data_IF_768376431468
#
_entry.id   IF_768376431468
#
_cell.length_a   1.000
_cell.length_b   1.000
_cell.length_c   1.000
_cell.angle_alpha   90.00
_cell.angle_beta   90.00
_cell.angle_gamma   90.00
#
_symmetry.space_group_name_H-M   'P 1'
#
loop_
_entity.id
_entity.type
_entity.pdbx_description
1 polymer ?
#
# COMPACT_ATOMS: atom_id res chain seq x y z
N UNK A 1 -51.36 3.30 43.16
CA UNK A 1 -51.37 2.33 42.53
C UNK A 1 -51.45 2.22 40.76
N UNK A 2 -50.69 1.51 40.22
CA UNK A 2 -50.89 0.00 39.19
C UNK A 2 -52.13 0.43 38.25
N UNK A 3 -50.66 0.78 37.02
CA UNK A 3 -50.48 -0.22 36.11
C UNK A 3 -51.56 -1.12 35.02
N UNK A 4 -50.93 -0.83 33.85
CA UNK A 4 -51.36 -1.25 32.61
C UNK A 4 -50.74 -1.00 31.69
N UNK A 5 -49.13 -0.67 31.36
CA UNK A 5 -48.75 -0.63 29.60
C UNK A 5 -48.31 -2.49 29.25
N UNK A 6 -49.56 -2.99 28.70
CA UNK A 6 -49.84 -4.21 28.66
C UNK A 6 -49.25 -4.04 26.80
N UNK A 7 -48.59 -4.84 26.74
CA UNK A 7 -48.28 -5.60 25.58
C UNK A 7 -47.87 -4.61 23.91
N UNK A 8 -46.68 -4.86 23.60
CA UNK A 8 -46.39 -5.29 22.45
C UNK A 8 -44.64 -5.69 22.44
N UNK A 9 -44.19 -6.57 22.98
CA UNK A 9 -42.94 -6.93 22.83
C UNK A 9 -42.93 -8.24 22.05
N UNK A 10 -43.04 -8.28 20.56
CA UNK A 10 -42.90 -9.24 19.95
C UNK A 10 -41.28 -9.83 20.19
N UNK A 11 -41.32 -11.14 21.22
CA UNK A 11 -40.49 -12.12 21.39
C UNK A 11 -39.95 -12.72 20.30
N UNK A 12 -38.70 -11.85 19.74
CA UNK A 12 -37.51 -11.99 19.10
C UNK A 12 -37.03 -13.89 19.28
N UNK A 13 -37.37 -14.79 18.98
CA UNK A 13 -36.91 -16.28 19.26
C UNK A 13 -36.21 -15.87 20.00
N UNK A 14 -35.52 -16.89 20.70
CA UNK A 14 -34.30 -16.84 21.28
C UNK A 14 -32.73 -18.04 20.25
N UNK A 15 -33.60 -18.29 19.34
CA UNK A 15 -32.57 -19.20 18.11
C UNK A 15 -32.16 -17.78 17.26
N UNK A 16 -32.67 -16.95 16.99
CA UNK A 16 -32.66 -15.86 15.98
C UNK A 16 -31.33 -14.68 16.73
N UNK A 17 -31.38 -14.25 17.81
CA UNK A 17 -30.48 -13.54 18.56
C UNK A 17 -29.64 -14.50 18.98
N UNK A 18 -29.43 -15.98 19.33
CA UNK A 18 -28.35 -16.62 19.34
C UNK A 18 -27.00 -16.73 17.93
N UNK A 19 -28.07 -16.75 16.70
CA UNK A 19 -27.93 -16.85 15.37
C UNK A 19 -26.86 -15.63 14.86
N UNK A 20 -27.55 -14.49 15.25
CA UNK A 20 -27.24 -12.83 15.33
C UNK A 20 -25.57 -12.75 16.35
N UNK A 21 -25.93 -13.04 17.61
CA UNK A 21 -24.49 -13.39 18.23
C UNK A 21 -23.41 -14.37 17.74
N UNK A 22 -24.10 -15.30 17.03
CA UNK A 22 -22.87 -16.15 16.60
C UNK A 22 -22.51 -15.58 15.48
N UNK A 23 -22.83 -15.01 14.28
CA UNK A 23 -22.60 -14.06 13.25
C UNK A 23 -21.79 -13.25 13.85
N UNK A 24 -21.95 -12.12 14.24
CA UNK A 24 -21.06 -10.83 14.83
C UNK A 24 -20.12 -11.50 15.10
N UNK A 25 -19.89 -12.42 16.26
CA UNK A 25 -19.08 -12.93 17.01
C UNK A 25 -17.72 -13.35 15.60
N UNK A 26 -18.21 -13.94 14.60
CA UNK A 26 -17.69 -14.59 13.37
C UNK A 26 -17.13 -13.52 12.67
N UNK A 27 -17.98 -12.55 12.85
CA UNK A 27 -17.48 -11.18 11.75
C UNK A 27 -16.38 -10.52 12.91
N UNK A 28 -16.57 -10.23 14.20
CA UNK A 28 -15.23 -10.05 15.07
C UNK A 28 -14.25 -10.57 14.49
N UNK A 29 -13.84 -11.83 14.89
CA UNK A 29 -12.82 -13.09 14.72
C UNK A 29 -12.34 -12.58 13.57
N UNK A 30 -12.90 -12.53 12.29
CA UNK A 30 -12.98 -12.09 11.13
C UNK A 30 -11.81 -10.92 11.26
N UNK A 31 -12.30 -9.68 11.69
CA UNK A 31 -12.04 -8.69 11.29
C UNK A 31 -10.30 -8.13 12.59
N UNK A 32 -10.89 -8.74 13.81
CA UNK A 32 -9.41 -9.33 14.34
C UNK A 32 -8.22 -10.03 13.61
N UNK A 33 -8.77 -10.99 13.17
CA UNK A 33 -7.84 -12.16 12.44
C UNK A 33 -7.17 -11.32 11.50
N UNK A 34 -7.55 -10.58 10.37
CA UNK A 34 -7.20 -9.77 9.62
C UNK A 34 -6.38 -8.12 10.02
N UNK A 35 -7.06 -8.15 10.94
CA UNK A 35 -6.53 -6.39 11.75
C UNK A 35 -4.38 -7.24 11.97
N UNK A 36 -4.95 -8.84 12.81
CA UNK A 36 -3.50 -9.34 12.98
C UNK A 36 -2.79 -9.60 11.43
N UNK A 37 -3.00 -10.12 10.60
CA UNK A 37 -2.66 -10.68 9.49
C UNK A 37 -2.51 -9.32 8.98
N UNK A 38 -2.67 -8.26 9.12
CA UNK A 38 -2.47 -7.03 8.43
C UNK A 38 -1.16 -6.33 9.16
N UNK A 39 -1.42 -6.46 10.34
CA UNK A 39 -0.13 -5.81 11.12
C UNK A 39 0.90 -6.77 11.44
N UNK A 40 1.11 -8.09 10.66
CA UNK A 40 1.92 -9.03 10.30
C UNK A 40 2.69 -8.32 9.57
N UNK A 41 2.34 -8.29 8.31
CA UNK A 41 2.55 -8.02 7.07
C UNK A 41 3.22 -6.31 7.07
N UNK A 42 2.46 -5.33 7.36
CA UNK A 42 3.01 -4.15 6.83
C UNK A 42 3.42 -3.76 8.29
N UNK A 43 3.61 -4.17 9.97
CA UNK A 43 3.77 -3.44 10.77
C UNK A 43 3.23 -2.49 11.16
N UNK A 44 2.18 -2.31 11.39
CA UNK A 44 1.44 -1.10 11.70
C UNK A 44 1.21 -0.26 10.81
N UNK A 45 2.40 0.12 9.44
CA UNK A 45 1.71 0.73 8.57
C UNK A 45 0.63 1.20 8.10
N UNK A 46 -0.25 0.56 8.09
CA UNK A 46 -1.97 0.68 7.45
C UNK A 46 -2.50 1.89 8.35
N UNK A 47 -2.32 2.02 9.41
CA UNK A 47 -2.71 3.64 10.13
C UNK A 47 -2.37 4.39 9.52
N UNK A 48 -0.78 4.27 8.82
CA UNK A 48 -0.35 5.95 8.76
C UNK A 48 -0.58 6.03 7.26
N UNK A 49 -0.78 4.61 6.64
CA UNK A 49 -1.21 4.76 5.47
C UNK A 49 -3.38 5.64 5.10
N UNK A 50 -3.67 4.94 6.08
CA UNK A 50 -5.07 5.78 6.46
C UNK A 50 -4.84 6.71 6.59
N UNK A 51 -4.59 7.48 7.83
CA UNK A 51 -4.03 8.97 7.81
C UNK A 51 -3.85 9.83 6.73
N UNK A 52 -3.21 9.46 5.78
CA UNK A 52 -2.60 10.16 5.24
C UNK A 52 -3.39 10.30 3.83
N UNK A 53 -4.65 9.17 3.64
CA UNK A 53 -5.56 8.48 2.64
C UNK A 53 -6.67 10.01 3.27
N UNK A 54 -6.91 10.03 4.82
CA UNK A 54 -7.87 11.45 5.16
C UNK A 54 -7.20 13.05 4.99
N UNK A 55 -5.76 12.82 4.87
CA UNK A 55 -5.22 14.25 4.33
C UNK A 55 -5.26 14.20 3.09
N UNK A 56 -5.42 13.34 2.49
CA UNK A 56 -5.36 13.36 1.17
C UNK A 56 -6.86 13.93 1.21
N UNK A 57 -8.29 13.13 1.07
CA UNK A 57 -9.31 13.33 0.97
C UNK A 57 -9.34 15.31 1.24
N UNK A 58 -9.26 15.74 2.57
CA UNK A 58 -9.33 17.06 2.98
C UNK A 58 -8.65 17.49 2.45
N UNK A 59 -7.71 17.79 1.71
CA UNK A 59 -6.70 18.38 1.04
C UNK A 59 -7.04 19.38 -0.03
N UNK A 60 -6.61 20.45 -0.06
CA UNK A 60 -6.94 21.21 -1.83
C UNK A 60 -6.36 20.96 -2.68
N UNK A 61 -7.23 20.94 -3.67
CA UNK A 61 -6.20 20.38 -5.27
C UNK A 61 -5.08 20.68 -5.20
N UNK A 62 -4.59 21.95 -5.37
CA UNK A 62 -3.25 22.25 -5.50
C UNK A 62 -2.37 20.95 -5.06
N UNK A 63 -2.94 20.72 -3.47
CA UNK A 63 -1.73 19.57 -2.82
C UNK A 63 -2.07 18.36 -3.28
N UNK A 64 -3.52 17.66 -3.81
CA UNK A 64 -3.94 16.35 -4.47
C UNK A 64 -3.10 16.42 -5.90
N UNK A 65 -2.34 17.46 -6.77
CA UNK A 65 -1.87 17.78 -7.96
C UNK A 65 -0.57 17.50 -7.77
N UNK A 66 -0.14 18.27 -7.20
CA UNK A 66 1.65 18.60 -6.68
C UNK A 66 2.07 18.47 -5.31
N UNK A 67 1.07 17.57 -4.35
CA UNK A 67 1.84 16.83 -3.26
C UNK A 67 1.57 17.67 -1.78
N UNK A 68 1.40 17.01 -0.99
CA UNK A 68 1.23 17.37 0.98
C UNK A 68 2.39 17.59 1.09
N UNK A 69 3.44 17.15 0.51
CA UNK A 69 4.87 17.27 1.24
C UNK A 69 5.27 16.45 2.55
N UNK A 70 6.28 16.25 2.99
CA UNK A 70 7.04 15.49 3.84
C UNK A 70 5.48 15.21 5.23
N UNK A 71 5.67 14.08 4.96
CA UNK A 71 4.67 13.62 5.92
C UNK A 71 2.80 14.25 6.02
N UNK A 72 2.89 14.41 4.96
CA UNK A 72 1.62 14.99 4.58
C UNK A 72 1.17 16.56 5.30
N UNK A 73 -0.13 16.81 5.45
CA UNK A 73 -1.12 17.76 6.41
C UNK A 73 -0.70 17.34 8.09
N UNK A 74 -0.07 16.89 8.45
CA UNK A 74 0.57 16.34 9.96
C UNK A 74 0.02 17.09 11.04
N UNK A 75 -0.68 16.64 11.92
CA UNK A 75 -1.27 17.28 13.19
C UNK A 75 -0.71 17.38 14.22
N UNK A 76 -0.70 18.24 15.12
CA UNK A 76 0.13 18.68 16.46
C UNK A 76 -0.97 17.33 17.07
N UNK A 77 0.32 16.64 18.37
CA UNK A 77 -0.54 15.58 19.31
C UNK A 77 -0.93 16.43 20.32
N UNK A 78 -1.47 15.45 21.23
CA UNK A 78 -1.82 15.77 22.72
C UNK A 78 -1.00 16.81 23.25
N UNK A 79 0.36 17.03 23.10
CA UNK A 79 1.57 17.87 23.70
C UNK A 79 1.75 18.79 22.81
N UNK A 80 1.03 19.32 21.80
CA UNK A 80 1.27 20.45 20.64
C UNK A 80 2.65 20.33 20.17
N UNK A 81 3.03 19.41 20.18
CA UNK A 81 4.28 19.15 19.24
C UNK A 81 3.65 18.37 17.60
N UNK A 82 4.44 19.14 16.32
CA UNK A 82 4.24 18.29 15.68
C UNK A 82 4.71 16.70 15.37
N UNK A 83 3.52 16.17 14.90
CA UNK A 83 3.61 14.27 14.50
C UNK A 83 4.09 14.25 13.38
N UNK A 84 4.93 14.15 12.47
CA UNK A 84 5.01 14.09 11.11
C UNK A 84 5.61 12.25 11.05
N UNK A 85 4.61 11.79 10.81
CA UNK A 85 4.80 10.34 10.82
C UNK A 85 4.59 9.73 9.22
N UNK A 86 5.35 9.07 8.93
CA UNK A 86 5.51 9.02 7.14
C UNK A 86 4.74 7.45 7.06
N UNK A 87 4.66 7.27 5.68
CA UNK A 87 3.69 5.65 6.06
C UNK A 87 4.88 5.14 5.29
N UNK A 88 6.19 4.97 5.47
CA UNK A 88 7.32 4.16 4.86
C UNK A 88 7.40 3.32 3.79
N UNK A 89 6.16 3.75 2.92
CA UNK A 89 6.13 2.61 1.69
C UNK A 89 6.45 3.54 0.43
N UNK A 90 7.06 2.93 -0.69
CA UNK A 90 8.18 4.00 -1.69
C UNK A 90 6.67 4.75 -2.48
N UNK A 91 6.21 3.95 -2.89
CA UNK A 91 4.90 4.12 -3.73
C UNK A 91 4.23 5.22 -3.07
N UNK A 92 3.99 4.76 -1.84
CA UNK A 92 2.88 5.33 -0.99
C UNK A 92 3.07 7.19 -0.67
N UNK A 93 4.61 6.99 -0.47
CA UNK A 93 5.19 8.03 0.01
C UNK A 93 5.40 9.35 -1.04
N UNK A 94 5.95 8.49 -2.53
CA UNK A 94 5.41 9.07 -3.84
C UNK A 94 3.97 10.02 -4.07
N UNK A 95 3.10 9.13 -4.44
CA UNK A 95 2.08 9.58 -4.12
C UNK A 95 1.55 10.88 -3.35
N UNK A 96 1.39 10.62 -1.95
CA UNK A 96 1.43 11.18 -1.17
C UNK A 96 2.23 12.78 -1.04
N UNK A 97 3.21 12.80 -0.47
CA UNK A 97 4.49 13.67 -0.68
C UNK A 97 4.39 14.47 -2.01
N UNK A 98 4.57 13.86 -3.07
CA UNK A 98 4.79 14.52 -4.42
C UNK A 98 3.01 14.41 -5.57
N UNK A 99 1.98 14.40 -4.86
CA UNK A 99 0.95 14.42 -5.66
C UNK A 99 0.69 13.28 -6.84
N UNK A 100 -0.31 13.49 -7.70
CA UNK A 100 -0.90 13.03 -8.45
C UNK A 100 0.29 13.18 -9.94
N UNK A 101 0.89 14.50 -9.89
CA UNK A 101 1.84 14.92 -11.00
C UNK A 101 3.40 14.62 -10.86
N UNK A 102 3.28 14.72 -9.26
CA UNK A 102 4.57 14.16 -9.09
C UNK A 102 5.20 12.19 -9.62
N UNK A 103 4.07 11.95 -8.78
CA UNK A 103 4.06 10.10 -8.85
C UNK A 103 3.76 9.93 -10.22
N UNK A 104 3.28 10.18 -11.31
CA UNK A 104 3.68 10.63 -12.54
C UNK A 104 4.81 10.23 -12.91
N UNK A 105 5.17 11.51 -12.73
CA UNK A 105 6.60 11.78 -13.06
C UNK A 105 7.88 10.56 -12.96
N UNK A 106 7.93 10.31 -11.63
CA UNK A 106 8.49 9.28 -10.88
C UNK A 106 8.38 7.98 -11.29
N UNK A 107 7.23 7.61 -11.56
CA UNK A 107 6.27 6.37 -12.30
C UNK A 107 6.76 6.16 -13.84
N UNK A 108 7.05 6.93 -14.84
CA UNK A 108 7.83 7.25 -16.34
C UNK A 108 8.75 6.50 -16.41
N UNK A 109 9.65 6.57 -16.16
CA UNK A 109 10.74 5.17 -15.73
C UNK A 109 10.39 3.70 -15.89
N UNK A 110 10.00 4.15 -14.88
CA UNK A 110 9.41 2.50 -14.39
C UNK A 110 8.42 1.80 -15.60
N UNK A 111 7.65 2.53 -15.87
CA UNK A 111 6.63 2.19 -17.36
C UNK A 111 7.59 2.07 -18.51
N UNK A 112 7.92 2.81 -18.73
CA UNK A 112 8.82 2.99 -19.99
C UNK A 112 9.41 1.47 -20.14
N UNK A 113 10.81 1.20 -19.12
CA UNK A 113 11.57 0.22 -19.29
C UNK A 113 10.72 -1.30 -18.75
N UNK A 114 9.65 -1.28 -17.94
CA UNK A 114 8.61 -2.23 -17.30
C UNK A 114 7.95 -2.95 -18.85
N UNK A 115 7.66 -1.74 -19.67
CA UNK A 115 6.95 -2.33 -21.07
C UNK A 115 7.92 -3.06 -21.73
N UNK A 116 8.90 -2.18 -21.77
CA UNK A 116 9.98 -2.68 -22.91
C UNK A 116 10.21 -4.14 -22.78
N UNK A 117 10.61 -4.42 -21.36
CA UNK A 117 11.02 -5.28 -20.90
C UNK A 117 9.99 -6.69 -20.85
N UNK A 118 8.45 -6.07 -20.45
CA UNK A 118 7.76 -7.32 -20.74
C UNK A 118 7.63 -7.48 -22.53
N UNK A 119 7.73 -6.64 -23.23
CA UNK A 119 8.17 -6.96 -24.76
C UNK A 119 8.43 -7.85 -25.06
N UNK A 120 10.00 -7.97 -24.73
CA UNK A 120 11.02 -8.16 -24.83
C UNK A 120 10.98 -10.09 -24.56
N UNK A 121 10.48 -9.99 -23.43
CA UNK A 121 9.23 -11.07 -22.67
C UNK A 121 8.67 -12.37 -23.62
N UNK A 122 8.04 -11.42 -24.48
CA UNK A 122 6.58 -11.57 -25.42
C UNK A 122 7.50 -12.54 -26.68
N UNK A 123 8.24 -11.50 -27.20
CA UNK A 123 8.77 -11.51 -28.19
C UNK A 123 9.77 -12.13 -28.50
N UNK A 124 10.46 -12.56 -27.49
CA UNK A 124 11.90 -13.61 -27.54
C UNK A 124 12.26 -14.64 -26.17
N UNK A 125 10.66 -15.16 -25.89
CA UNK A 125 10.45 -15.56 -25.02
C UNK A 125 11.71 -16.93 -24.85
N UNK A 126 12.22 -17.52 -26.36
CA UNK A 126 12.94 -18.80 -26.02
C UNK A 126 14.20 -18.88 -25.62
N UNK A 127 14.63 -17.47 -25.85
CA UNK A 127 16.04 -17.22 -25.67
C UNK A 127 15.76 -16.22 -24.14
N UNK A 128 14.80 -15.92 -23.66
CA UNK A 128 15.03 -15.01 -21.98
C UNK A 128 14.20 -16.31 -21.31
N UNK A 129 14.17 -17.55 -21.84
CA UNK A 129 13.44 -18.69 -20.85
C UNK A 129 15.05 -19.72 -20.27
N UNK A 130 15.61 -18.77 -19.36
CA UNK A 130 16.48 -19.53 -18.93
C UNK A 130 16.91 -19.52 -17.41
N UNK A 131 17.84 -20.03 -16.94
CA UNK A 131 18.18 -19.39 -15.12
C UNK A 131 18.52 -17.93 -14.97
N UNK A 132 19.23 -17.36 -16.01
CA UNK A 132 20.05 -16.24 -15.74
C UNK A 132 18.75 -15.32 -15.56
N UNK A 133 17.79 -14.75 -16.55
CA UNK A 133 16.84 -14.12 -16.54
C UNK A 133 15.72 -14.47 -15.78
N UNK A 134 15.38 -15.63 -15.19
CA UNK A 134 14.88 -15.98 -14.45
C UNK A 134 15.27 -15.49 -13.15
N UNK A 135 16.62 -15.29 -12.22
CA UNK A 135 17.12 -14.44 -10.82
C UNK A 135 16.79 -13.46 -11.60
N UNK A 136 17.54 -12.61 -12.05
CA UNK A 136 17.34 -11.45 -12.38
C UNK A 136 15.98 -11.00 -12.37
N UNK A 137 14.95 -11.53 -12.82
CA UNK A 137 13.59 -10.97 -12.61
C UNK A 137 13.19 -11.54 -11.54
N UNK A 138 13.03 -12.50 -10.70
CA UNK A 138 12.95 -12.81 -9.43
C UNK A 138 13.58 -11.48 -8.61
N UNK A 139 14.72 -11.24 -8.83
CA UNK A 139 15.25 -10.22 -8.10
C UNK A 139 14.66 -8.71 -8.02
N UNK A 140 14.30 -8.60 -9.09
CA UNK A 140 13.68 -7.15 -9.01
C UNK A 140 12.20 -7.10 -9.30
N UNK A 141 11.69 -8.36 -9.13
CA UNK A 141 10.23 -8.61 -8.76
C UNK A 141 10.24 -8.14 -7.18
N UNK A 142 11.35 -9.12 -6.38
CA UNK A 142 11.17 -9.30 -5.03
C UNK A 142 11.35 -7.51 -4.57
N UNK A 143 12.12 -7.09 -4.82
CA UNK A 143 13.02 -5.28 -4.71
C UNK A 143 11.80 -4.54 -5.34
N UNK A 144 10.92 -4.90 -6.00
CA UNK A 144 9.02 -4.20 -6.02
C UNK A 144 8.03 -4.37 -5.24
N UNK A 145 8.58 -5.89 -4.71
CA UNK A 145 7.79 -6.18 -3.68
C UNK A 145 7.84 -5.71 -2.30
N UNK A 146 9.12 -5.40 -1.85
CA UNK A 146 9.60 -5.17 -1.15
C UNK A 146 9.47 -3.53 -0.69
N UNK A 147 9.64 -3.03 -1.81
CA UNK A 147 9.48 -1.17 -2.19
C UNK A 147 8.33 -0.94 -1.93
N UNK A 148 6.95 -2.41 -2.49
CA UNK A 148 5.84 -1.68 -2.05
C UNK A 148 4.91 -2.25 -0.22
N UNK A 149 5.49 -3.05 -0.05
CA UNK A 149 5.43 -3.49 1.72
C UNK A 149 5.60 -2.71 2.55
N UNK A 150 7.30 -2.67 2.10
CA UNK A 150 8.51 -2.13 3.25
C UNK A 150 9.16 -0.93 2.89
N UNK A 151 9.06 -0.62 2.12
CA UNK A 151 9.33 0.48 1.49
C UNK A 151 11.29 0.63 1.46
N UNK A 152 11.91 1.69 1.14
CA UNK A 152 13.06 2.00 1.19
C UNK A 152 14.11 1.47 0.10
N UNK A 153 13.37 1.20 -0.55
CA UNK A 153 14.45 0.47 -1.95
C UNK A 153 14.39 1.53 -2.77
N UNK A 154 13.15 2.02 -3.39
CA UNK A 154 13.27 3.35 -4.13
C UNK A 154 13.62 4.47 -3.83
N UNK A 155 13.79 4.80 -2.61
CA UNK A 155 13.86 6.48 -1.95
C UNK A 155 15.37 6.27 -1.47
N UNK A 156 15.81 5.33 -0.43
CA UNK A 156 16.71 5.35 0.19
C UNK A 156 18.21 4.52 -1.12
N UNK A 157 19.14 5.66 -0.96
CA UNK A 157 20.38 5.55 -1.79
C UNK A 157 20.96 4.03 -1.65
N UNK A 158 21.47 3.85 -0.01
CA UNK A 158 22.07 2.53 -0.17
C UNK A 158 21.58 1.27 -0.75
N UNK A 159 20.26 0.83 -0.72
CA UNK A 159 19.60 -0.15 -0.95
C UNK A 159 18.87 -0.22 -2.91
N UNK A 160 18.81 1.26 -3.17
CA UNK A 160 18.14 1.33 -4.38
C UNK A 160 19.75 1.56 -5.47
N UNK A 161 20.88 1.40 -5.10
CA UNK A 161 21.88 1.40 -6.07
C UNK A 161 21.85 0.07 -6.71
N UNK A 162 21.74 -0.77 -5.85
CA UNK A 162 21.16 -2.52 -5.88
C UNK A 162 20.62 -3.04 -7.38
N UNK A 163 18.87 -2.09 -6.73
CA UNK A 163 18.21 -2.37 -7.57
C UNK A 163 18.38 -1.64 -9.21
N UNK A 164 18.66 -0.65 -8.97
CA UNK A 164 19.22 0.33 -10.35
C UNK A 164 20.33 -0.75 -11.01
N UNK A 165 21.30 -0.81 -10.42
CA UNK A 165 22.34 -1.88 -11.29
C UNK A 165 22.05 -3.05 -11.63
N UNK A 166 20.97 -3.85 -11.38
CA UNK A 166 20.17 -5.15 -11.81
C UNK A 166 19.18 -4.56 -12.83
N UNK A 167 18.43 -3.79 -12.84
CA UNK A 167 18.10 -3.51 -13.80
C UNK A 167 18.91 -2.82 -15.29
N UNK A 168 19.56 -2.04 -14.55
CA UNK A 168 20.55 -1.53 -15.55
C UNK A 168 20.93 -2.29 -16.72
N UNK A 169 21.72 -3.87 -15.65
CA UNK A 169 22.14 -4.71 -16.42
C UNK A 169 21.09 -5.33 -17.04
N UNK A 170 19.97 -5.69 -16.76
CA UNK A 170 19.16 -6.43 -17.75
C UNK A 170 18.74 -5.46 -19.02
N UNK A 171 18.21 -4.28 -18.65
CA UNK A 171 17.99 -3.35 -19.81
C UNK A 171 19.25 -3.51 -21.16
N UNK A 172 20.74 -3.24 -20.37
CA UNK A 172 21.83 -3.56 -21.59
C UNK A 172 21.83 -4.49 -22.13
N UNK A 173 21.91 -5.95 -21.16
CA UNK A 173 21.62 -7.21 -21.83
C UNK A 173 20.63 -7.69 -23.01
N UNK A 174 19.27 -7.32 -22.57
CA UNK A 174 18.28 -7.62 -23.69
C UNK A 174 18.07 -6.48 -24.52
N UNK A 175 19.40 -5.10 -24.62
CA UNK A 175 19.36 -4.89 -25.44
C UNK A 175 18.01 -3.50 -26.04
N UNK A 176 17.65 -3.47 -24.81
CA UNK A 176 16.13 -2.39 -24.38
C UNK A 176 17.21 -0.90 -24.75
N UNK A 177 16.60 -0.39 -25.85
CA UNK A 177 16.35 1.26 -26.06
C UNK A 177 15.25 2.32 -25.48
#
# INVERSE_FOLDING_TARGET
MKEKEEKQHKAEKPEEKAKIEAEVKKEVEKEQKKENQENLIFSGRQVYEERHKQFFKEAPMSQKLLGMGYAGNFKYNEQKEPDPKLIEMDFHDWFYDFGIIGFALMMIPFIYYGLRILLAFVTRFKEIFNIKYGMISASLLLALGIAYIAGHILTAPGVGIYFVVVLAYLIVDLEIE
#
